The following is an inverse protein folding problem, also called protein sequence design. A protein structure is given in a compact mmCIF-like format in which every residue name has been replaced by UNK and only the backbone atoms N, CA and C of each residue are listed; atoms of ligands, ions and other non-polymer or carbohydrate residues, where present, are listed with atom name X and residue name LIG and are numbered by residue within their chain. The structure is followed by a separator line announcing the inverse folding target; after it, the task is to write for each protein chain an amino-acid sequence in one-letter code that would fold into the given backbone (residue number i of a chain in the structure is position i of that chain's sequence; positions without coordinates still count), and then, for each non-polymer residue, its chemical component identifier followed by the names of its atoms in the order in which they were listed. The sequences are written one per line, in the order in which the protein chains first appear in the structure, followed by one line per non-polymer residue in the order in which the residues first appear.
data_IF_824421599510
#
_entry.id   IF_824421599510
#
_cell.length_a   1.000
_cell.length_b   1.000
_cell.length_c   1.000
_cell.angle_alpha   90.00
_cell.angle_beta   90.00
_cell.angle_gamma   90.00
#
_symmetry.space_group_name_H-M   'P 1'
#
loop_
_entity.id
_entity.type
_entity.pdbx_description
1 polymer ?
#
# COMPACT_ATOMS: atom_id res chain seq x y z
N UNK A 1 26.26 -3.70 36.98
CA UNK A 1 24.69 -2.92 36.31
C UNK A 1 23.86 -2.67 37.22
N UNK A 2 23.73 -1.41 37.36
CA UNK A 2 22.29 -0.85 38.36
C UNK A 2 21.07 -1.25 38.16
N UNK A 3 20.39 -1.98 39.24
CA UNK A 3 18.97 -1.62 38.83
C UNK A 3 18.04 -0.70 38.26
N UNK A 4 18.92 0.69 38.01
CA UNK A 4 18.36 1.34 36.90
C UNK A 4 18.69 1.41 36.05
N UNK A 5 19.95 0.78 35.71
CA UNK A 5 20.68 0.91 34.33
C UNK A 5 20.36 -0.50 33.55
N UNK A 6 19.88 -1.11 34.21
CA UNK A 6 18.70 -2.39 33.87
C UNK A 6 17.43 -2.13 33.41
N UNK A 7 17.26 -1.78 34.39
CA UNK A 7 15.27 -0.75 34.04
C UNK A 7 15.59 -0.43 32.86
N UNK A 8 16.57 0.73 32.32
CA UNK A 8 16.79 1.80 31.01
C UNK A 8 17.01 0.86 29.95
N UNK A 9 17.47 -0.13 30.02
CA UNK A 9 18.07 -1.40 29.12
C UNK A 9 17.09 -2.06 28.71
N UNK A 10 16.61 -2.55 29.23
CA UNK A 10 15.02 -3.47 29.42
C UNK A 10 13.81 -3.38 29.06
N UNK A 11 13.53 -1.89 29.91
CA UNK A 11 11.98 -0.99 29.13
C UNK A 11 12.38 0.10 28.93
N UNK A 12 12.48 0.14 27.88
CA UNK A 12 12.35 1.60 27.02
C UNK A 12 10.96 1.73 26.31
N UNK A 13 10.35 3.01 26.30
CA UNK A 13 9.80 3.73 25.89
C UNK A 13 9.75 4.91 24.81
N UNK A 14 9.11 4.92 23.86
CA UNK A 14 9.54 6.07 23.24
C UNK A 14 8.19 6.95 22.95
N UNK A 15 7.75 8.59 23.10
CA UNK A 15 6.42 8.91 23.23
C UNK A 15 6.54 9.63 21.23
N UNK A 16 5.21 8.34 20.74
CA UNK A 16 4.70 8.88 19.61
C UNK A 16 3.33 9.87 19.22
N UNK A 17 3.46 10.59 18.33
CA UNK A 17 2.22 11.77 18.52
C UNK A 17 2.47 11.63 16.68
N UNK A 18 1.08 12.03 16.29
CA UNK A 18 0.14 12.01 14.81
C UNK A 18 -0.88 12.31 14.65
N UNK A 19 -1.18 12.38 13.79
CA UNK A 19 -2.78 12.60 13.03
C UNK A 19 -3.31 11.28 12.07
N UNK A 20 -4.68 11.53 12.52
CA UNK A 20 -5.53 9.93 11.59
C UNK A 20 -6.76 11.02 11.31
N UNK A 21 -6.65 10.43 9.86
CA UNK A 21 -7.31 10.96 9.03
C UNK A 21 -8.97 9.64 8.42
N UNK A 22 -9.75 9.96 8.04
CA UNK A 22 -10.61 9.11 7.23
C UNK A 22 -11.03 9.46 6.66
N UNK A 23 -10.61 8.82 5.03
CA UNK A 23 -10.77 9.24 3.75
C UNK A 23 -12.07 8.55 3.11
N UNK A 24 -13.19 8.90 2.93
CA UNK A 24 -14.13 8.27 2.44
C UNK A 24 -14.22 8.50 0.63
N UNK A 25 -14.01 7.03 -0.28
CA UNK A 25 -13.92 7.21 -0.95
C UNK A 25 -15.28 7.48 -2.21
N UNK A 26 -16.60 7.41 -2.03
CA UNK A 26 -17.35 7.29 -3.08
C UNK A 26 -18.24 8.12 -1.40
N UNK A 27 -19.37 8.90 -1.99
CA UNK A 27 -20.42 9.15 -1.32
C UNK A 27 -21.92 8.10 -1.50
N UNK A 28 -21.63 7.05 -2.74
CA UNK A 28 -22.44 6.04 -2.03
C UNK A 28 -21.61 5.03 -1.21
N UNK A 29 -22.61 4.29 -0.56
CA UNK A 29 -22.33 3.21 0.81
C UNK A 29 -22.31 1.81 0.09
N UNK A 30 -22.47 1.64 -0.92
CA UNK A 30 -22.51 -0.26 -1.34
C UNK A 30 -21.87 -0.11 -2.65
N UNK A 31 -20.43 1.16 -3.06
CA UNK A 31 -19.52 0.44 -3.91
C UNK A 31 -18.32 0.45 -3.09
N UNK A 32 -17.30 -0.41 -3.72
CA UNK A 32 -16.11 -0.86 -3.44
C UNK A 32 -15.23 -0.23 -4.21
N UNK A 33 -14.10 -0.05 -4.00
CA UNK A 33 -12.66 0.19 -5.21
C UNK A 33 -12.62 -0.67 -6.31
N UNK A 34 -13.12 -1.88 -6.14
CA UNK A 34 -13.77 -2.96 -7.45
C UNK A 34 -14.63 -2.41 -8.04
N UNK A 35 -15.86 -1.47 -7.57
CA UNK A 35 -16.67 -0.59 -8.17
C UNK A 35 -16.21 0.16 -9.41
N UNK A 36 -15.56 0.80 -8.75
CA UNK A 36 -14.64 2.10 -9.09
C UNK A 36 -14.32 2.27 -10.54
N UNK A 37 -14.71 3.03 -11.44
CA UNK A 37 -13.68 3.65 -12.64
C UNK A 37 -12.87 3.61 -12.47
N UNK A 38 -11.48 3.78 -13.41
CA UNK A 38 -10.43 4.45 -13.18
C UNK A 38 -10.43 6.18 -12.87
N UNK A 39 -11.47 6.88 -13.66
CA UNK A 39 -11.55 7.68 -13.43
C UNK A 39 -12.11 8.48 -11.78
N UNK A 40 -13.40 7.53 -11.60
CA UNK A 40 -14.07 7.30 -10.20
C UNK A 40 -12.28 7.36 -8.90
N UNK A 41 -11.52 6.47 -9.26
CA UNK A 41 -10.36 6.47 -8.45
C UNK A 41 -9.51 7.66 -8.11
N UNK A 42 -9.06 8.17 -9.58
CA UNK A 42 -8.33 9.26 -9.86
C UNK A 42 -8.66 10.56 -8.24
N UNK A 43 -9.76 10.65 -7.98
CA UNK A 43 -9.66 11.98 -7.05
C UNK A 43 -9.22 11.06 -5.25
N UNK A 44 -9.74 9.63 -5.29
CA UNK A 44 -8.65 9.52 -4.46
C UNK A 44 -7.44 9.47 -4.57
N UNK A 45 -6.74 9.05 -5.14
CA UNK A 45 -5.26 9.09 -5.57
C UNK A 45 -4.58 10.68 -5.18
N UNK A 46 -5.53 11.48 -5.70
CA UNK A 46 -5.30 12.75 -5.39
C UNK A 46 -5.33 13.25 -4.14
N UNK A 47 -6.32 12.68 -3.56
CA UNK A 47 -6.40 13.22 -2.04
C UNK A 47 -5.56 12.60 -0.92
N UNK A 48 -5.07 11.30 -1.33
CA UNK A 48 -3.71 10.71 -0.78
C UNK A 48 -2.59 11.70 -1.15
N UNK A 49 -2.07 12.17 -2.18
CA UNK A 49 -0.87 12.71 -2.43
C UNK A 49 -0.96 13.87 -1.64
N UNK A 50 -2.76 14.91 -1.99
CA UNK A 50 -2.73 16.25 -1.43
C UNK A 50 -2.49 16.22 0.19
N UNK A 51 -3.16 15.10 0.61
CA UNK A 51 -2.42 14.93 2.16
C UNK A 51 -1.31 14.91 2.36
N UNK A 52 -0.58 13.64 2.17
CA UNK A 52 1.43 13.51 1.81
C UNK A 52 1.69 14.78 1.67
N UNK A 53 1.42 15.66 0.70
CA UNK A 53 2.49 16.71 0.30
C UNK A 53 2.16 17.78 1.27
N UNK A 54 1.01 18.32 2.18
CA UNK A 54 0.62 18.49 3.23
C UNK A 54 1.35 18.68 4.23
N UNK A 55 1.91 17.64 4.13
CA UNK A 55 2.97 16.25 5.66
C UNK A 55 4.16 16.71 5.59
N UNK A 56 4.82 16.82 3.94
CA UNK A 56 5.84 17.00 3.74
C UNK A 56 6.72 18.66 4.51
N UNK A 57 8.44 17.71 4.96
CA UNK A 57 9.07 18.50 5.50
C UNK A 57 9.20 19.34 4.42
N UNK A 58 9.51 20.89 5.03
CA UNK A 58 10.04 21.34 3.80
C UNK A 58 11.50 21.40 3.15
N UNK A 59 12.51 20.34 4.07
CA UNK A 59 13.40 20.41 3.54
C UNK A 59 13.63 18.81 2.64
N UNK A 60 12.47 18.00 2.71
CA UNK A 60 12.34 16.89 1.68
C UNK A 60 12.56 17.36 0.10
N UNK A 61 13.05 16.33 -0.71
CA UNK A 61 13.99 16.78 -2.09
C UNK A 61 11.92 17.03 -2.76
N UNK A 62 11.30 15.97 -2.21
CA UNK A 62 9.81 15.68 -2.61
C UNK A 62 8.78 17.15 -2.68
N UNK A 63 9.41 18.22 -2.05
CA UNK A 63 8.27 19.74 -2.09
C UNK A 63 8.60 20.14 -3.32
N UNK A 64 9.63 19.41 -4.09
CA UNK A 64 9.95 20.25 -5.52
C UNK A 64 9.27 19.60 -6.37
N UNK A 65 9.03 18.65 -6.77
CA UNK A 65 8.21 17.77 -7.73
C UNK A 65 6.74 17.60 -7.56
N UNK A 66 6.25 17.67 -6.00
CA UNK A 66 4.98 18.02 -5.59
C UNK A 66 4.00 19.14 -6.46
N UNK A 67 3.09 18.66 -7.20
CA UNK A 67 2.52 19.61 -7.90
C UNK A 67 1.12 19.80 -7.10
N UNK A 68 0.32 20.98 -7.30
CA UNK A 68 -1.00 21.50 -6.99
C UNK A 68 -2.11 20.16 -7.51
N UNK A 69 -2.65 19.82 -6.64
CA UNK A 69 -3.55 18.43 -7.26
C UNK A 69 -5.23 18.83 -7.75
N UNK A 70 -5.45 18.00 -8.60
CA UNK A 70 -6.93 18.85 -9.11
C UNK A 70 -8.08 19.00 -8.65
N UNK A 71 -8.01 18.56 -7.20
CA UNK A 71 -9.03 18.36 -6.52
C UNK A 71 -9.34 20.27 -6.30
N UNK A 72 -10.90 20.47 -6.48
CA UNK A 72 -11.54 21.53 -6.02
C UNK A 72 -11.71 22.13 -4.54
N UNK A 73 -10.69 23.47 -4.24
CA UNK A 73 -10.68 24.08 -3.33
C UNK A 73 -12.14 23.76 -2.69
N UNK A 74 -12.41 23.41 -1.47
CA UNK A 74 -13.79 22.82 -0.87
C UNK A 74 -14.72 22.10 -0.85
N UNK A 75 -14.36 21.14 -1.82
CA UNK A 75 -14.80 19.71 -1.58
C UNK A 75 -14.99 19.27 -0.36
N UNK A 76 -15.81 18.24 0.79
CA UNK A 76 -16.61 18.33 2.05
C UNK A 76 -15.15 18.18 2.66
N UNK A 77 -14.25 18.09 3.22
CA UNK A 77 -12.97 17.96 3.29
C UNK A 77 -12.72 19.04 4.74
N UNK A 78 -12.06 18.19 6.14
CA UNK A 78 -11.90 18.67 6.87
C UNK A 78 -10.51 19.84 6.55
N UNK A 79 -10.35 20.82 6.82
CA UNK A 79 -9.19 21.72 6.44
C UNK A 79 -7.97 20.99 6.31
N UNK A 80 -7.34 20.40 5.54
CA UNK A 80 -5.68 19.29 5.97
C UNK A 80 -4.58 21.13 6.14
N UNK A 81 -4.93 20.96 6.99
CA UNK A 81 -3.56 21.81 7.39
C UNK A 81 -2.25 21.30 7.87
N UNK A 82 -1.21 22.16 7.46
CA UNK A 82 0.20 21.63 7.58
C UNK A 82 -0.11 21.77 9.44
N UNK A 83 0.72 20.48 9.65
CA UNK A 83 1.18 20.20 11.15
C UNK A 83 2.03 21.04 11.46
N UNK A 84 1.96 21.44 13.17
CA UNK A 84 2.45 22.44 14.08
C UNK A 84 4.21 21.69 14.13
N UNK A 85 3.98 20.41 14.11
CA UNK A 85 5.22 20.01 14.54
C UNK A 85 5.49 18.69 13.18
N UNK A 86 6.66 18.90 12.72
CA UNK A 86 6.84 17.71 11.61
C UNK A 86 6.94 16.37 12.08
N UNK A 87 5.90 15.33 11.04
CA UNK A 87 5.98 14.22 11.51
C UNK A 87 6.98 13.28 10.51
N UNK A 88 7.52 12.37 10.95
CA UNK A 88 8.47 11.45 10.54
C UNK A 88 8.01 10.32 9.10
N UNK A 89 6.89 9.96 9.52
CA UNK A 89 6.04 8.91 8.52
C UNK A 89 4.65 9.37 8.35
N UNK A 90 3.74 8.79 7.11
CA UNK A 90 2.24 8.36 6.84
C UNK A 90 2.64 7.46 6.20
N UNK A 91 1.49 6.78 7.15
CA UNK A 91 1.09 5.14 6.60
C UNK A 91 -0.83 5.24 5.78
N UNK A 92 -0.92 5.07 5.06
CA UNK A 92 -2.23 5.55 3.97
C UNK A 92 -2.46 3.79 4.15
N UNK A 93 -3.61 3.38 4.51
CA UNK A 93 -4.33 2.11 4.29
C UNK A 93 -5.71 1.83 4.48
N UNK A 94 -6.52 0.54 4.03
CA UNK A 94 -7.63 0.51 3.82
C UNK A 94 -7.73 -1.18 4.77
N UNK A 95 -8.80 -1.11 5.52
CA UNK A 95 -9.21 -2.48 6.15
C UNK A 95 -10.94 -3.09 5.55
N UNK A 96 -10.99 -3.48 4.42
CA UNK A 96 -12.14 -4.05 3.48
C UNK A 96 -12.57 -5.19 4.54
N UNK A 97 -13.88 -5.23 4.67
CA UNK A 97 -14.72 -5.98 4.86
C UNK A 97 -14.44 -7.09 6.84
N UNK A 98 -15.54 -7.55 6.87
CA UNK A 98 -15.52 -7.68 8.67
C UNK A 98 -14.70 -8.93 8.94
N UNK A 99 -14.11 -9.55 7.93
CA UNK A 99 -13.30 -10.14 8.41
C UNK A 99 -11.72 -9.81 8.81
N UNK A 100 -12.02 -8.55 8.38
CA UNK A 100 -10.03 -7.38 8.36
C UNK A 100 -10.67 -6.80 9.97
N UNK A 101 -11.59 -6.95 10.54
CA UNK A 101 -11.87 -6.47 11.51
C UNK A 101 -13.12 -4.65 11.16
N UNK A 102 -13.43 -4.79 10.09
CA UNK A 102 -14.00 -3.47 9.77
C UNK A 102 -15.48 -3.75 9.83
N UNK A 103 -15.91 -2.69 10.29
CA UNK A 103 -17.01 -2.26 11.03
C UNK A 103 -18.21 -1.51 10.92
N UNK A 104 -17.66 -0.71 9.80
CA UNK A 104 -18.39 0.23 9.40
C UNK A 104 -18.50 0.06 7.46
N UNK A 105 -19.15 -0.41 6.89
CA UNK A 105 -19.57 -1.33 5.66
C UNK A 105 -19.48 -0.11 4.37
N UNK A 106 -19.19 1.20 4.78
CA UNK A 106 -18.80 2.66 3.65
C UNK A 106 -17.64 2.36 3.30
N UNK A 107 -17.50 2.45 1.75
CA UNK A 107 -15.55 2.59 1.57
C UNK A 107 -14.99 3.54 1.82
N UNK A 108 -14.18 3.37 2.50
CA UNK A 108 -12.93 4.33 3.20
C UNK A 108 -11.51 3.56 3.24
N UNK A 109 -10.78 4.51 3.45
CA UNK A 109 -9.35 4.58 4.16
C UNK A 109 -9.11 5.26 5.05
N UNK A 110 -8.06 4.70 5.91
CA UNK A 110 -7.69 5.35 6.80
C UNK A 110 -6.00 5.89 6.50
N UNK A 111 -5.70 6.86 6.95
CA UNK A 111 -4.21 7.82 6.95
C UNK A 111 -3.58 7.93 8.28
N UNK A 112 -2.84 7.42 8.67
CA UNK A 112 -1.84 7.90 10.21
C UNK A 112 -0.51 8.36 9.48
N UNK A 113 -0.37 9.68 10.38
CA UNK A 113 0.53 10.37 10.36
C UNK A 113 1.98 10.08 12.02
N UNK A 114 2.88 9.90 12.13
CA UNK A 114 3.84 9.68 13.00
C UNK A 114 4.59 10.24 12.90
N UNK A 115 5.39 10.31 14.53
CA UNK A 115 6.67 11.25 14.57
C UNK A 115 8.03 10.37 14.69
N UNK A 116 7.41 9.26 14.54
CA UNK A 116 8.55 8.01 14.69
C UNK A 116 7.99 7.20 13.48
N UNK A 117 9.55 6.49 12.44
CA UNK A 117 9.18 5.27 11.52
C UNK A 117 8.50 4.41 11.95
N UNK A 118 7.58 3.49 11.60
CA UNK A 118 6.89 2.40 11.97
C UNK A 118 7.36 1.29 11.45
N UNK A 119 7.60 0.25 12.29
CA UNK A 119 8.54 -1.34 12.36
C UNK A 119 8.47 -1.44 10.85
N UNK A 120 7.77 -1.92 10.30
CA UNK A 120 7.71 -2.67 8.79
C UNK A 120 8.29 -1.58 8.16
N UNK A 121 8.17 -0.31 7.75
CA UNK A 121 8.44 0.29 6.71
C UNK A 121 10.14 0.69 7.41
N UNK A 122 10.09 0.41 8.60
CA UNK A 122 11.75 0.83 9.42
C UNK A 122 12.73 -0.09 8.36
N UNK A 123 12.57 -1.45 8.67
CA UNK A 123 13.25 -2.55 8.34
C UNK A 123 13.28 -2.69 6.65
N UNK A 124 12.18 -2.23 5.83
CA UNK A 124 11.86 -1.72 4.45
C UNK A 124 13.05 -1.26 4.24
N UNK A 125 13.15 0.16 4.89
CA UNK A 125 13.94 0.97 4.17
C UNK A 125 15.06 1.03 4.46
N UNK A 126 15.84 0.25 5.37
CA UNK A 126 16.89 0.08 5.81
C UNK A 126 17.32 -1.12 4.86
N UNK A 127 16.47 -1.89 4.29
CA UNK A 127 17.15 -3.26 3.27
C UNK A 127 17.31 -2.28 1.87
N UNK A 128 16.05 -1.33 1.38
CA UNK A 128 16.33 -0.89 0.40
C UNK A 128 17.74 0.13 0.04
N UNK A 129 17.89 1.38 1.28
CA UNK A 129 19.40 1.46 1.46
C UNK A 129 20.26 0.64 1.16
N UNK A 130 20.40 -0.54 1.67
CA UNK A 130 21.66 -1.31 2.02
C UNK A 130 21.72 -2.10 1.07
N UNK A 131 20.58 -2.33 -0.09
CA UNK A 131 20.39 -2.55 -1.44
C UNK A 131 21.09 -1.90 -2.25
N UNK A 132 20.94 -0.54 -1.67
CA UNK A 132 21.42 0.54 -2.85
C UNK A 132 22.80 0.70 -2.80
N UNK A 133 23.76 0.99 -2.09
CA UNK A 133 25.21 0.89 -1.39
C UNK A 133 25.29 -0.26 -2.33
N UNK A 134 25.45 -1.29 -1.70
CA UNK A 134 25.83 -2.37 -2.55
C UNK A 134 25.50 -2.91 -4.08
N UNK A 135 24.59 -2.33 -4.38
CA UNK A 135 24.40 -2.65 -5.98
C UNK A 135 24.52 -0.99 -6.54
N UNK A 136 25.52 -0.55 -6.26
CA UNK A 136 26.25 1.08 -6.84
C UNK A 136 24.82 1.90 -7.22
N UNK A 137 23.98 1.52 -6.62
CA UNK A 137 23.34 2.66 -6.73
C UNK A 137 21.62 2.65 -7.05
N UNK A 138 21.38 1.13 -7.62
CA UNK A 138 20.11 0.45 -8.27
C UNK A 138 19.24 0.20 -6.97
N UNK A 139 17.76 0.41 -7.78
CA UNK A 139 16.73 0.40 -6.74
C UNK A 139 15.85 -1.13 -6.77
N UNK A 140 16.19 -1.96 -5.73
CA UNK A 140 16.12 -3.12 -4.89
C UNK A 140 14.44 -3.44 -6.26
N UNK A 141 13.26 -2.46 -5.97
CA UNK A 141 11.98 -2.89 -5.86
C UNK A 141 11.92 -2.47 -7.93
N UNK A 142 12.37 -1.68 -8.68
CA UNK A 142 13.14 -1.49 -9.65
C UNK A 142 13.48 -2.60 -10.73
N UNK A 143 14.65 -3.41 -9.58
CA UNK A 143 15.21 -4.65 -10.32
C UNK A 143 14.69 -5.89 -10.08
N UNK A 144 13.77 -5.76 -9.10
CA UNK A 144 12.42 -6.86 -9.20
C UNK A 144 11.47 -6.90 -9.84
N UNK A 145 11.00 -5.64 -10.14
CA UNK A 145 10.04 -5.72 -10.93
C UNK A 145 10.53 -5.81 -12.30
N UNK A 146 11.32 -5.45 -13.18
CA UNK A 146 12.36 -6.02 -14.15
C UNK A 146 12.48 -7.54 -14.52
N UNK A 147 13.06 -7.98 -12.98
CA UNK A 147 13.01 -9.55 -13.22
C UNK A 147 12.00 -10.13 -13.43
N UNK A 148 10.96 -9.56 -12.63
CA UNK A 148 9.49 -10.66 -12.97
C UNK A 148 8.68 -10.30 -14.07
N UNK A 149 8.75 -8.96 -14.69
CA UNK A 149 8.53 -8.80 -15.83
C UNK A 149 9.10 -9.92 -16.82
N UNK A 150 10.55 -9.78 -16.66
CA UNK A 150 11.34 -10.93 -17.76
C UNK A 150 10.35 -12.44 -17.34
N UNK A 151 10.35 -12.85 -16.15
CA UNK A 151 9.97 -14.16 -15.89
C UNK A 151 8.30 -14.65 -16.28
N UNK A 152 7.89 -13.91 -16.13
CA UNK A 152 6.31 -13.50 -16.16
C UNK A 152 5.24 -14.59 -14.65
N UNK A 153 6.31 -15.62 -14.42
CA UNK A 153 5.60 -16.75 -13.77
C UNK A 153 4.42 -15.69 -12.46
N UNK A 154 4.52 -14.83 -12.12
CA UNK A 154 3.62 -14.41 -10.70
C UNK A 154 3.56 -13.46 -10.88
N UNK A 155 3.38 -12.55 -12.22
CA UNK A 155 2.40 -11.09 -12.57
C UNK A 155 1.50 -11.54 -13.20
N UNK A 156 0.48 -10.50 -12.66
CA UNK A 156 -0.92 -10.76 -12.74
C UNK A 156 -1.25 -9.76 -13.32
N UNK A 157 -0.78 -8.84 -13.64
CA UNK A 157 -1.21 -7.71 -14.38
C UNK A 157 -0.14 -6.67 -15.07
N UNK A 158 -0.03 -6.26 -15.89
CA UNK A 158 0.95 -4.48 -16.00
C UNK A 158 0.36 -3.85 -16.99
N UNK A 159 0.51 -2.80 -16.72
CA UNK A 159 0.37 -1.22 -17.39
C UNK A 159 1.62 -0.49 -18.13
N UNK A 160 1.95 0.63 -18.67
CA UNK A 160 3.20 1.15 -18.72
C UNK A 160 4.07 1.52 -18.03
N UNK A 161 3.03 1.64 -16.47
CA UNK A 161 3.74 2.24 -14.94
C UNK A 161 3.88 1.57 -13.99
N UNK A 162 3.14 0.49 -13.73
CA UNK A 162 3.12 -0.62 -12.52
C UNK A 162 2.68 -2.17 -12.89
N UNK A 163 3.16 -3.04 -12.43
CA UNK A 163 3.30 -4.18 -12.32
C UNK A 163 2.52 -4.68 -11.34
N UNK A 164 1.93 -5.51 -11.69
CA UNK A 164 1.01 -6.28 -9.98
C UNK A 164 1.53 -7.57 -10.40
N UNK A 165 1.83 -8.45 -8.82
CA UNK A 165 2.52 -9.62 -8.76
C UNK A 165 2.28 -9.86 -7.52
N UNK A 166 1.79 -11.22 -7.37
CA UNK A 166 2.01 -11.73 -6.26
C UNK A 166 3.97 -12.06 -5.87
N UNK A 167 3.92 -11.35 -4.87
CA UNK A 167 5.53 -11.61 -4.39
C UNK A 167 6.26 -12.63 -4.01
N UNK A 168 7.56 -13.07 -4.15
CA UNK A 168 8.12 -14.41 -4.19
C UNK A 168 8.14 -14.78 -2.61
N UNK A 169 8.44 -13.52 -2.06
CA UNK A 169 8.15 -13.69 -0.16
C UNK A 169 6.57 -14.06 0.17
N UNK A 170 5.51 -13.99 -0.78
CA UNK A 170 4.08 -13.85 0.02
C UNK A 170 3.91 -14.64 1.04
N UNK A 171 2.99 -14.28 1.78
CA UNK A 171 2.30 -15.17 2.94
C UNK A 171 1.03 -15.17 3.20
N UNK A 172 0.69 -14.40 2.30
CA UNK A 172 -0.88 -14.59 2.40
C UNK A 172 -1.43 -15.38 0.92
N UNK A 173 -2.28 -16.13 0.78
CA UNK A 173 -2.75 -16.57 -0.30
C UNK A 173 -3.03 -16.64 -1.69
N UNK A 174 -3.24 -15.44 -1.05
CA UNK A 174 -3.32 -14.45 -2.46
C UNK A 174 -2.99 -13.36 -2.28
N UNK A 175 -1.66 -12.94 -2.02
CA UNK A 175 -1.05 -11.47 -1.41
C UNK A 175 -0.33 -11.33 -3.04
N UNK A 176 -0.65 -9.51 -2.99
CA UNK A 176 0.26 -9.10 -3.98
C UNK A 176 0.62 -7.60 -3.80
N UNK A 177 1.57 -7.11 -4.68
CA UNK A 177 2.43 -5.90 -4.56
C UNK A 177 1.89 -5.38 -6.10
N UNK A 178 1.85 -3.94 -5.87
CA UNK A 178 2.01 -2.80 -6.72
C UNK A 178 2.99 -2.27 -6.68
N UNK A 179 3.89 -2.47 -7.70
CA UNK A 179 4.85 -2.15 -7.28
C UNK A 179 5.29 -1.06 -9.55
N UNK A 180 5.84 0.77 -9.09
CA UNK A 180 6.10 1.28 -10.14
C UNK A 180 7.17 0.71 -10.94
N UNK A 181 7.11 0.93 -12.09
CA UNK A 181 8.22 0.00 -13.18
C UNK A 181 9.31 0.75 -13.04
N UNK A 182 9.32 1.77 -13.17
CA UNK A 182 10.72 2.80 -12.74
C UNK A 182 10.74 3.56 -11.40
N UNK A 183 11.74 3.72 -11.14
CA UNK A 183 12.23 4.79 -9.35
C UNK A 183 11.00 6.00 -9.27
N UNK A 184 10.43 5.49 -8.23
CA UNK A 184 9.24 6.78 -8.00
C UNK A 184 9.46 6.64 -6.56
N UNK A 185 9.59 7.54 -5.49
CA UNK A 185 9.86 7.56 -4.02
C UNK A 185 8.49 7.50 -3.32
N UNK A 186 7.91 8.33 -3.65
CA UNK A 186 6.40 8.58 -3.18
C UNK A 186 4.84 9.18 -4.15
N UNK A 187 3.89 8.87 -3.45
CA UNK A 187 2.82 9.86 -4.55
C UNK A 187 3.13 10.77 -5.59
N UNK A 188 3.89 12.00 -4.87
CA UNK A 188 4.04 13.41 -5.14
C UNK A 188 5.05 13.15 -6.91
N UNK A 189 5.63 12.33 -6.62
CA UNK A 189 6.13 11.56 -7.81
C UNK A 189 5.58 11.39 -9.64
N UNK A 190 4.78 10.76 -9.12
CA UNK A 190 3.21 10.23 -10.37
C UNK A 190 3.05 11.33 -11.28
N UNK A 191 3.19 11.68 -12.26
CA UNK A 191 2.73 12.35 -13.48
C UNK A 191 1.12 11.61 -13.73
N UNK A 192 0.58 12.90 -14.40
CA UNK A 192 -1.17 12.82 -14.33
C UNK A 192 -1.43 11.47 -15.17
N UNK A 193 -0.28 11.19 -16.26
CA UNK A 193 -0.23 9.17 -16.61
C UNK A 193 -0.40 8.43 -15.34
N UNK A 194 0.87 8.32 -15.32
CA UNK A 194 1.17 7.56 -13.94
C UNK A 194 0.04 7.55 -12.56
N UNK A 195 -0.58 8.79 -12.43
CA UNK A 195 -2.13 8.30 -11.95
C UNK A 195 -2.74 7.81 -12.05
N UNK A 196 -3.25 7.80 -13.03
CA UNK A 196 -4.47 7.15 -13.98
C UNK A 196 -3.88 5.34 -14.45
N UNK A 197 -2.59 5.24 -14.32
CA UNK A 197 -2.23 3.78 -14.66
C UNK A 197 -2.23 3.04 -13.16
N UNK A 198 -1.54 4.00 -11.89
CA UNK A 198 -2.02 3.64 -10.43
C UNK A 198 -3.52 3.17 -10.47
N UNK A 199 -4.59 3.86 -10.74
CA UNK A 199 -5.79 4.04 -10.24
C UNK A 199 -6.22 2.84 -11.18
N UNK A 200 -6.13 2.32 -12.32
CA UNK A 200 -6.18 1.41 -13.26
C UNK A 200 -5.44 -0.15 -12.66
N UNK A 201 -4.64 -0.26 -12.60
CA UNK A 201 -4.17 -1.28 -11.35
C UNK A 201 -4.71 -1.60 -10.12
N UNK A 202 -5.39 -0.37 -9.24
CA UNK A 202 -6.02 -1.00 -8.16
C UNK A 202 -6.90 -1.20 -8.77
N UNK A 203 -7.95 -0.98 -9.56
CA UNK A 203 -9.24 -1.55 -10.06
C UNK A 203 -9.19 -2.75 -10.44
N UNK A 204 -8.56 -3.11 -11.55
CA UNK A 204 -7.84 -4.15 -11.77
C UNK A 204 -7.71 -5.81 -11.10
N UNK A 205 -6.92 -5.22 -10.04
CA UNK A 205 -6.38 -5.84 -8.62
C UNK A 205 -7.86 -6.39 -7.90
N UNK A 206 -8.30 -4.86 -7.64
CA UNK A 206 -9.65 -5.23 -7.05
C UNK A 206 -10.67 -6.07 -7.21
N UNK A 207 -10.97 -5.96 -8.67
CA UNK A 207 -11.95 -6.51 -9.60
C UNK A 207 -11.49 -8.35 -9.61
N UNK A 208 -10.27 -8.58 -9.44
CA UNK A 208 -9.68 -9.74 -9.87
C UNK A 208 -10.10 -10.03 -8.41
N UNK A 209 -10.11 -9.80 -7.39
CA UNK A 209 -10.04 -10.32 -5.65
C UNK A 209 -11.41 -10.81 -5.82
N UNK A 210 -12.62 -9.99 -6.38
CA UNK A 210 -13.80 -10.03 -6.14
C UNK A 210 -14.42 -11.01 -7.18
N UNK A 211 -14.00 -11.44 -8.38
CA UNK A 211 -14.15 -12.21 -9.05
C UNK A 211 -13.22 -13.69 -8.86
N UNK A 212 -12.18 -14.04 -8.07
CA UNK A 212 -11.56 -14.79 -7.99
C UNK A 212 -12.74 -16.15 -7.11
N UNK A 213 -13.40 -15.89 -5.85
CA UNK A 213 -14.59 -16.63 -5.26
C UNK A 213 -15.68 -15.92 -5.16
N UNK A 214 -16.24 -15.07 -6.49
CA UNK A 214 -17.67 -14.19 -6.51
C UNK A 214 -18.02 -13.91 -5.38
N UNK A 215 -17.57 -13.33 -4.59
CA UNK A 215 -17.72 -12.44 -3.02
C UNK A 215 -17.04 -11.23 -2.96
N UNK A 216 -17.59 -10.57 -2.10
CA UNK A 216 -16.52 -9.35 -1.92
C UNK A 216 -15.77 -9.62 -1.11
N UNK A 217 -14.13 -9.31 -1.69
CA UNK A 217 -13.12 -10.07 -1.50
C UNK A 217 -12.62 -8.89 0.18
N UNK A 218 -12.33 -9.96 0.99
CA UNK A 218 -11.76 -8.86 2.00
C UNK A 218 -10.39 -8.73 2.05
N UNK A 219 -9.61 -7.80 2.38
CA UNK A 219 -8.07 -7.29 2.41
C UNK A 219 -8.09 -6.09 3.04
N UNK A 220 -6.55 -6.15 3.84
CA UNK A 220 -6.06 -5.01 4.19
C UNK A 220 -5.04 -4.79 3.17
N UNK A 221 -4.69 -3.64 2.77
CA UNK A 221 -4.08 -2.61 2.09
C UNK A 221 -3.20 -1.55 2.77
N UNK A 222 -1.78 -1.25 1.65
CA UNK A 222 -1.29 -0.02 2.30
C UNK A 222 -0.29 0.65 1.41
N UNK A 223 -0.01 1.34 1.30
CA UNK A 223 0.95 2.50 0.78
C UNK A 223 2.43 2.43 0.80
N UNK A 224 3.24 1.89 0.73
CA UNK A 224 4.79 2.33 0.76
C UNK A 224 5.47 3.05 0.24
N UNK A 225 6.15 4.32 0.67
CA UNK A 225 6.71 5.13 0.45
C UNK A 225 7.84 5.85 1.28
N UNK A 226 8.46 7.08 0.72
CA UNK A 226 9.23 7.55 1.30
C UNK A 226 9.18 7.89 2.49
N UNK A 227 9.43 8.28 3.67
CA UNK A 227 9.46 8.95 4.76
C UNK A 227 9.14 10.80 4.38
N UNK A 228 8.01 11.59 5.05
CA UNK A 228 7.86 12.69 5.47
C UNK A 228 9.17 13.16 5.67
N UNK A 229 9.77 12.99 6.49
CA UNK A 229 11.09 13.77 6.62
C UNK A 229 12.14 12.76 6.80
N UNK A 230 13.67 12.87 6.42
CA UNK A 230 14.36 11.95 6.49
C UNK A 230 15.68 12.43 5.43
N UNK A 231 16.57 11.88 5.80
CA UNK A 231 17.79 11.87 5.24
C UNK A 231 18.24 12.20 3.48
N UNK A 232 18.64 12.35 2.81
CA UNK A 232 18.22 12.38 1.41
C UNK A 232 18.52 10.96 0.81
N UNK A 233 19.01 10.27 1.76
CA UNK A 233 19.37 8.40 0.98
C UNK A 233 18.55 8.46 1.81
N UNK A 234 17.68 8.24 2.34
CA UNK A 234 16.37 7.36 3.13
C UNK A 234 15.48 8.26 2.15
N UNK A 235 14.87 9.26 1.64
CA UNK A 235 14.08 9.46 0.54
C UNK A 235 14.42 8.66 -0.74
N UNK A 236 15.81 9.04 -0.89
CA UNK A 236 16.03 8.14 -2.91
C UNK A 236 16.28 6.79 -2.90
N UNK A 237 16.90 6.52 -1.55
CA UNK A 237 16.35 4.38 -1.58
C UNK A 237 15.25 3.95 -1.68
N UNK A 238 14.07 4.86 -0.89
CA UNK A 238 12.23 4.71 -0.96
C UNK A 238 11.91 4.38 -2.17
N UNK A 239 10.96 3.27 -2.29
CA UNK A 239 10.20 3.18 -3.66
C UNK A 239 8.88 2.82 -3.46
N UNK A 240 8.00 4.00 -4.23
CA UNK A 240 6.58 3.57 -4.30
C UNK A 240 6.30 2.32 -4.83
N UNK A 241 5.29 1.51 -3.21
CA UNK A 241 4.29 0.21 -3.79
C UNK A 241 3.34 0.53 -2.98
N UNK A 242 2.16 -0.81 -3.03
CA UNK A 242 1.32 -0.85 -2.33
C UNK A 242 0.99 -2.75 -2.07
N UNK A 243 0.73 -2.71 -0.96
CA UNK A 243 0.47 -4.16 -0.28
C UNK A 243 -0.81 -4.54 -0.35
N UNK A 244 -1.13 -5.86 -0.51
CA UNK A 244 -2.74 -5.77 -0.39
C UNK A 244 -2.42 -7.63 0.48
N UNK A 245 -3.34 -7.86 1.33
CA UNK A 245 -2.87 -8.84 2.60
C UNK A 245 -4.59 -9.19 2.34
N UNK A 246 -4.79 -10.22 1.63
CA UNK A 246 -6.53 -11.04 1.58
C UNK A 246 -6.00 -12.11 1.89
N UNK A 247 -6.91 -12.49 3.53
CA UNK A 247 -7.19 -14.12 4.00
C UNK A 247 -8.20 -14.53 3.89
N UNK A 248 -9.11 -14.57 2.36
CA UNK A 248 -9.52 -15.95 1.32
C UNK A 248 -8.38 -16.66 0.79
N UNK A 249 -8.71 -18.19 1.15
CA UNK A 249 -7.41 -18.90 0.54
C UNK A 249 -8.46 -20.40 -0.50
N UNK A 250 -9.40 -20.90 -0.26
CA UNK A 250 -10.40 -21.86 -0.63
C UNK A 250 -11.43 -21.50 -1.39
N UNK A 251 -12.40 -20.39 -0.63
CA UNK A 251 -13.80 -20.07 -1.55
C UNK A 251 -13.77 -18.68 -0.11
N UNK A 252 -14.95 -18.53 -0.94
CA UNK A 252 -15.51 -17.53 0.03
C UNK A 252 -15.61 -17.53 1.60
N UNK A 253 -15.81 -19.11 2.12
CA UNK A 253 -16.25 -19.16 3.39
C UNK A 253 -14.71 -19.18 3.91
N UNK A 254 -14.03 -19.67 3.33
CA UNK A 254 -12.65 -20.60 4.32
C UNK A 254 -11.10 -19.99 3.74
N UNK A 255 -10.88 -19.41 4.64
CA UNK A 255 -9.67 -17.93 5.31
C UNK A 255 -8.48 -19.21 5.95
N UNK A 256 -7.45 -18.15 5.62
CA UNK A 256 -6.29 -18.25 6.15
C UNK A 256 -6.45 -17.42 7.74
N UNK A 257 -5.60 -18.74 8.33
CA UNK A 257 -5.66 -18.03 9.89
C UNK A 257 -4.01 -18.19 10.12
N UNK A 258 -3.54 -16.57 10.54
CA UNK A 258 -1.81 -16.56 11.31
C UNK A 258 -1.98 -16.96 12.59
N UNK A 259 -2.19 -18.43 12.74
CA UNK A 259 -1.90 -18.34 14.05
C UNK A 259 -1.36 -19.48 14.69
N UNK A 260 -0.59 -19.68 15.82
CA UNK A 260 -0.09 -21.15 16.16
C UNK A 260 1.36 -21.27 15.97
N UNK A 261 2.04 -21.42 14.80
CA UNK A 261 3.65 -21.93 14.75
C UNK A 261 3.40 -20.71 13.45
N UNK A 262 2.80 -19.96 13.04
CA UNK A 262 3.25 -18.75 12.60
C UNK A 262 3.16 -17.63 13.70
N UNK A 263 2.83 -17.16 14.51
CA UNK A 263 2.65 -16.37 15.87
C UNK A 263 3.78 -16.71 17.01
N UNK A 264 4.66 -17.59 16.15
CA UNK A 264 5.44 -18.33 17.61
C UNK A 264 6.60 -19.04 16.89
N UNK A 265 6.92 -18.92 15.10
CA UNK A 265 8.19 -19.29 14.71
C UNK A 265 8.32 -18.69 13.15
N UNK A 266 7.65 -18.39 12.76
CA UNK A 266 7.69 -18.37 11.05
C UNK A 266 6.38 -18.28 10.47
N UNK A 267 6.15 -17.41 9.28
CA UNK A 267 5.12 -17.73 8.44
C UNK A 267 5.10 -18.78 7.61
N UNK A 268 3.86 -19.40 7.16
CA UNK A 268 3.81 -21.00 6.31
C UNK A 268 2.58 -20.35 5.12
N UNK A 269 2.93 -21.02 3.96
CA UNK A 269 1.69 -20.78 3.13
C UNK A 269 1.17 -22.41 2.50
N UNK A 270 0.43 -22.21 2.31
CA UNK A 270 -0.27 -23.73 1.43
C UNK A 270 -0.51 -23.94 0.28
N UNK A 271 -0.61 -22.48 -0.79
CA UNK A 271 -0.08 -22.28 -1.83
C UNK A 271 1.15 -21.46 -2.49
N UNK A 272 1.46 -21.50 -3.64
CA UNK A 272 2.87 -20.46 -3.86
C UNK A 272 2.12 -19.38 -4.52
N UNK A 273 2.72 -18.73 -4.74
CA UNK A 273 3.13 -17.66 -5.42
C UNK A 273 2.32 -17.30 -6.94
N UNK A 274 3.31 -18.54 -7.89
CA UNK A 274 3.20 -18.99 -9.59
C UNK A 274 1.79 -19.13 -9.32
N UNK A 275 1.10 -20.36 -8.23
CA UNK A 275 -0.41 -20.82 -8.38
C UNK A 275 -1.37 -19.92 -8.28
N UNK A 276 -1.12 -19.04 -7.52
CA UNK A 276 -1.71 -18.11 -6.52
C UNK A 276 -2.05 -16.49 -7.91
N UNK A 277 -0.81 -16.34 -8.65
CA UNK A 277 -0.75 -15.72 -9.25
C UNK A 277 -1.69 -16.33 -10.98
N UNK A 278 -1.33 -17.68 -11.27
CA UNK A 278 -1.58 -18.28 -12.17
C UNK A 278 -3.45 -17.51 -11.72
N UNK A 279 -4.11 -18.51 -10.86
CA UNK A 279 -5.48 -18.28 -10.70
C UNK A 279 -6.28 -16.58 -11.01
N UNK A 280 -5.35 -15.61 -10.35
CA UNK A 280 -5.86 -14.17 -10.31
C UNK A 280 -5.67 -13.84 -11.88
N UNK A 281 -4.58 -14.03 -12.45
CA UNK A 281 -4.56 -13.83 -13.99
C UNK A 281 -6.18 -14.35 -15.01
N UNK A 282 -6.50 -15.27 -14.19
CA UNK A 282 -7.59 -16.08 -15.32
C UNK A 282 -9.20 -15.43 -15.12
N UNK A 283 -8.66 -13.90 -13.46
CA UNK A 283 -10.06 -13.66 -12.86
C UNK A 283 -10.34 -12.24 -13.48
N UNK A 284 -9.77 -11.42 -14.37
CA UNK A 284 -9.82 -10.64 -15.15
C UNK A 284 -11.30 -10.30 -15.99
N UNK A 285 -11.16 -9.22 -16.40
CA UNK A 285 -13.04 -8.62 -17.08
C UNK A 285 -13.70 -8.15 -16.06
N UNK A 286 -14.74 -8.00 -16.51
CA UNK A 286 -16.58 -7.55 -15.61
C UNK A 286 -16.44 -8.00 -14.23
N UNK A 287 -16.81 -7.75 -13.25
CA UNK A 287 -17.28 -8.11 -12.04
C UNK A 287 -18.38 -9.17 -12.07
N UNK A 288 -18.20 -9.87 -11.76
CA UNK A 288 -19.23 -11.66 -11.45
C UNK A 288 -20.33 -10.70 -11.40
N UNK A 289 -20.58 -10.00 -10.45
CA UNK A 289 -22.17 -9.23 -10.11
C UNK A 289 -22.77 -8.68 -11.34
N UNK A 290 -22.54 -8.04 -12.75
CA UNK A 290 -22.53 -7.64 -13.86
C UNK A 290 -23.13 -8.94 -14.47
N UNK A 291 -22.94 -9.74 -14.36
CA UNK A 291 -23.33 -11.42 -14.75
C UNK A 291 -24.62 -12.10 -14.30
N UNK A 292 -24.93 -11.17 -13.26
CA UNK A 292 -26.05 -12.28 -12.23
C UNK A 292 -27.31 -10.55 -12.56
N UNK A 293 -27.31 -10.06 -13.24
CA UNK A 293 -28.41 -9.12 -13.84
C UNK A 293 -28.92 -9.61 -15.41
#
# INVERSE_FOLDING_TARGET
MTRAGLSSLLLRAEAVTGKCYVLTFSNKHNLTLADLTTSQLLPIIDAWTQIYTTHLSPKSPLVKVASPTTLQPGSSQASISRPHAQYRYMQIFENKGAAMGCSNPHPHGQIWTTTGLPEEPAVELDNLKRYRREQGGAHMLEDYATMELEKQERVVFANESFVILCPWWAIWPYETMIISRSHLRALPDLSPEQKMHLAEAISDITRRYDNLFETHFPYSMGIHQAPLEGSDEEIEASHLHLHFYPPLLRSASVRKFLVGYELMAEPQRDITPEQAAAKLRGCGGPLYRQKLE
#
